data_IF_914900617541
#
_entry.id   IF_914900617541
#
_cell.length_a   1.000
_cell.length_b   1.000
_cell.length_c   1.000
_cell.angle_alpha   90.00
_cell.angle_beta   90.00
_cell.angle_gamma   90.00
#
_symmetry.space_group_name_H-M   'P 1'
#
loop_
_entity.id
_entity.type
_entity.pdbx_description
1 polymer ?
#
# COMPACT_ATOMS: atom_id res chain seq x y z
N UNK A 1 -7.76 0.96 12.17
CA UNK A 1 -8.36 0.45 13.37
C UNK A 1 -8.52 -1.07 13.40
N UNK A 2 -9.38 -1.25 12.26
CA UNK A 2 -9.86 -2.51 11.95
C UNK A 2 -8.86 -3.66 11.95
N UNK A 3 -8.20 -3.73 10.96
CA UNK A 3 -7.04 -4.93 10.33
C UNK A 3 -6.05 -4.74 11.62
N UNK A 4 -5.54 -4.10 12.31
CA UNK A 4 -5.11 -4.52 12.98
C UNK A 4 -5.39 -5.28 14.32
N UNK A 5 -6.27 -5.14 14.62
CA UNK A 5 -7.38 -5.47 15.85
C UNK A 5 -7.30 -7.03 15.47
N UNK A 6 -7.23 -7.92 14.10
CA UNK A 6 -6.96 -9.03 13.87
C UNK A 6 -5.54 -9.78 13.71
N UNK A 7 -4.18 -8.88 14.52
CA UNK A 7 -2.82 -9.33 14.15
C UNK A 7 -2.91 -9.14 15.72
N UNK A 8 -2.24 -10.88 16.01
CA UNK A 8 -1.49 -10.91 17.52
C UNK A 8 -0.82 -10.46 17.76
N UNK A 9 -0.97 -9.78 18.94
CA UNK A 9 0.05 -8.64 19.47
C UNK A 9 1.56 -9.26 19.52
N UNK A 10 1.41 -10.91 20.28
CA UNK A 10 3.03 -10.76 20.27
C UNK A 10 3.44 -11.96 19.06
N UNK A 11 2.67 -11.69 18.32
CA UNK A 11 3.77 -11.94 16.71
C UNK A 11 4.93 -11.27 16.15
N UNK A 12 5.39 -11.59 15.48
CA UNK A 12 6.45 -10.52 14.75
C UNK A 12 5.93 -9.47 14.48
N UNK A 13 4.55 -9.64 13.27
CA UNK A 13 3.98 -8.60 13.00
C UNK A 13 3.15 -7.56 14.20
N UNK A 14 2.75 -8.05 14.84
CA UNK A 14 2.29 -7.60 16.29
C UNK A 14 3.32 -6.34 16.60
N UNK A 15 4.35 -7.25 16.85
CA UNK A 15 5.39 -5.85 17.34
C UNK A 15 5.73 -4.73 16.30
N UNK A 16 5.77 -5.10 15.03
CA UNK A 16 6.40 -4.10 14.10
C UNK A 16 5.30 -3.36 13.67
N UNK A 17 4.03 -3.60 13.73
CA UNK A 17 3.10 -2.37 14.16
C UNK A 17 3.10 -1.63 15.17
N UNK A 18 3.22 -2.21 16.24
CA UNK A 18 3.09 -1.15 17.43
C UNK A 18 4.40 -0.50 17.25
N UNK A 19 5.74 -0.65 16.62
CA UNK A 19 6.81 0.18 16.32
C UNK A 19 6.43 1.12 15.09
N UNK A 20 5.81 0.80 14.30
CA UNK A 20 5.18 2.03 13.08
C UNK A 20 4.35 2.91 13.52
N UNK A 21 3.02 2.15 14.67
CA UNK A 21 2.41 3.06 15.36
C UNK A 21 2.84 3.77 16.22
N UNK A 22 4.20 3.81 16.75
CA UNK A 22 4.60 4.79 17.68
C UNK A 22 5.12 5.70 17.48
N UNK A 23 6.10 5.45 15.83
CA UNK A 23 6.62 6.42 15.02
C UNK A 23 5.75 7.54 14.46
N UNK A 24 4.89 7.16 14.40
CA UNK A 24 3.99 8.07 14.15
C UNK A 24 2.99 9.16 14.77
N UNK A 25 2.60 8.08 16.10
CA UNK A 25 2.21 9.23 17.45
C UNK A 25 3.20 10.41 17.71
N UNK A 26 4.83 9.55 17.13
CA UNK A 26 6.07 10.57 17.73
C UNK A 26 6.02 11.55 16.79
N UNK A 27 6.77 11.59 15.36
CA UNK A 27 6.98 12.54 14.02
C UNK A 27 5.85 12.69 13.74
N UNK A 28 4.49 12.35 13.88
CA UNK A 28 3.05 13.18 13.12
C UNK A 28 3.16 13.37 11.64
N UNK A 29 4.19 13.44 10.95
CA UNK A 29 3.69 13.72 9.45
C UNK A 29 4.83 12.71 8.82
N UNK A 30 5.12 12.13 7.47
CA UNK A 30 5.15 11.43 6.82
C UNK A 30 7.24 11.85 6.32
N UNK A 31 7.48 12.98 6.42
CA UNK A 31 8.46 13.32 6.38
C UNK A 31 9.47 13.33 7.23
N UNK A 32 9.08 13.42 8.42
CA UNK A 32 9.76 13.10 9.56
C UNK A 32 9.81 11.87 10.15
N UNK A 33 8.79 11.09 9.79
CA UNK A 33 8.71 9.62 10.30
C UNK A 33 9.24 8.49 9.25
N UNK A 34 9.72 8.97 7.59
CA UNK A 34 9.92 7.99 6.90
C UNK A 34 11.29 7.31 6.88
N UNK A 35 12.61 8.02 7.58
CA UNK A 35 13.83 7.39 7.90
C UNK A 35 14.08 6.12 8.84
N UNK A 36 12.67 6.74 9.82
CA UNK A 36 12.57 5.16 11.16
C UNK A 36 12.02 4.70 10.84
N UNK A 37 10.90 4.65 10.17
CA UNK A 37 9.76 3.77 9.34
C UNK A 37 10.66 2.86 8.46
N UNK A 38 11.50 3.29 7.90
CA UNK A 38 12.68 2.73 6.91
C UNK A 38 13.42 2.25 7.56
N UNK A 39 14.34 2.29 8.59
CA UNK A 39 15.64 1.71 9.05
C UNK A 39 15.33 1.08 10.13
N UNK A 40 14.24 1.51 10.85
CA UNK A 40 13.56 0.49 11.94
C UNK A 40 12.88 -0.71 11.94
N UNK A 41 12.15 -0.74 10.66
CA UNK A 41 11.40 -1.80 10.50
C UNK A 41 12.51 -2.81 9.53
N UNK A 42 13.37 -2.04 8.85
CA UNK A 42 14.11 -3.17 8.19
C UNK A 42 14.34 -4.66 8.63
N UNK A 43 14.05 -5.59 7.90
CA UNK A 43 14.50 -7.01 8.06
C UNK A 43 15.51 -7.73 6.94
N UNK A 44 16.42 -8.53 7.08
CA UNK A 44 17.02 -9.33 5.92
C UNK A 44 16.09 -9.86 4.94
N UNK A 45 15.55 -10.18 5.02
CA UNK A 45 14.65 -10.69 3.46
C UNK A 45 13.41 -9.62 3.21
N UNK A 46 13.62 -9.32 1.80
CA UNK A 46 12.65 -8.89 1.43
C UNK A 46 11.37 -9.90 1.34
N UNK A 47 10.59 -8.86 0.97
CA UNK A 47 9.03 -8.85 1.10
C UNK A 47 8.18 -9.58 2.64
N UNK A 48 8.99 -9.39 3.43
CA UNK A 48 8.61 -9.54 4.92
C UNK A 48 7.39 -9.15 5.24
N UNK A 49 6.07 -9.69 5.66
CA UNK A 49 5.12 -8.59 6.16
C UNK A 49 5.55 -8.08 7.25
N UNK A 50 6.11 -8.49 8.29
CA UNK A 50 6.43 -7.60 9.69
C UNK A 50 7.36 -6.23 9.24
N UNK A 51 7.32 -6.11 7.81
CA UNK A 51 8.54 -5.10 7.30
C UNK A 51 7.69 -4.00 6.42
N UNK A 52 6.76 -4.92 5.20
CA UNK A 52 5.93 -4.22 4.37
C UNK A 52 4.67 -2.95 5.45
N UNK A 53 3.87 -4.43 5.86
CA UNK A 53 2.44 -3.94 6.44
C UNK A 53 2.39 -2.98 7.06
N UNK A 54 3.08 -2.50 8.34
CA UNK A 54 3.25 -1.49 8.91
C UNK A 54 3.63 -0.41 8.53
N UNK A 55 4.69 -0.27 7.09
CA UNK A 55 5.16 0.71 6.53
C UNK A 55 3.64 0.96 5.53
N UNK A 56 2.91 0.28 5.13
CA UNK A 56 1.59 0.90 4.38
C UNK A 56 0.58 1.57 5.65
N UNK A 57 0.88 0.92 6.36
CA UNK A 57 -0.40 1.54 7.59
C UNK A 57 0.25 2.70 7.90
N UNK A 58 1.31 2.85 8.24
CA UNK A 58 2.06 4.15 8.47
C UNK A 58 1.80 5.10 7.43
N UNK A 59 2.20 5.32 6.20
CA UNK A 59 1.81 5.65 4.92
C UNK A 59 0.46 6.14 4.84
N UNK A 60 -0.27 5.34 5.15
CA UNK A 60 -1.76 5.09 4.77
C UNK A 60 -2.60 6.70 6.19
N UNK A 61 -1.76 6.27 7.31
CA UNK A 61 -2.01 7.22 8.55
C UNK A 61 -1.45 8.59 8.08
N UNK A 62 -0.22 8.74 7.88
CA UNK A 62 0.67 9.81 7.98
C UNK A 62 0.29 10.68 6.65
N UNK A 63 -0.22 10.03 5.57
CA UNK A 63 -0.75 10.52 4.72
C UNK A 63 -2.01 11.11 4.44
N UNK A 64 -2.97 10.55 5.67
CA UNK A 64 -4.65 11.21 5.65
C UNK A 64 -5.57 10.62 4.59
N UNK A 65 -5.25 9.54 4.29
CA UNK A 65 -5.85 8.73 3.10
C UNK A 65 -5.37 9.45 1.41
N UNK A 66 -4.77 10.47 1.31
CA UNK A 66 -4.61 11.43 0.25
C UNK A 66 -3.71 10.09 -0.44
N UNK A 67 -4.53 10.12 -2.02
CA UNK A 67 -3.94 9.21 -2.80
C UNK A 67 -2.70 9.50 -3.00
N UNK A 68 -2.86 10.57 -4.20
CA UNK A 68 -1.24 11.40 -4.57
C UNK A 68 0.08 11.17 -3.59
N UNK A 69 -0.51 11.63 -2.44
CA UNK A 69 0.43 11.49 -1.34
C UNK A 69 1.04 10.26 -1.09
N UNK A 70 -0.38 9.65 -0.53
CA UNK A 70 0.46 8.25 0.01
C UNK A 70 0.75 7.33 -1.46
N UNK A 71 0.67 7.54 -2.63
CA UNK A 71 1.22 6.59 -3.46
C UNK A 71 2.66 7.46 -3.89
N UNK A 72 2.65 8.84 -3.91
CA UNK A 72 4.53 8.90 -4.05
C UNK A 72 5.07 8.91 -3.15
N UNK A 73 5.16 8.77 -1.42
CA UNK A 73 5.66 8.19 -0.70
C UNK A 73 5.64 6.68 -0.99
N UNK A 74 5.14 5.99 -1.35
CA UNK A 74 5.10 4.66 -1.60
C UNK A 74 6.09 3.95 -2.95
N UNK A 75 6.02 4.60 -3.74
CA UNK A 75 7.02 4.47 -4.58
C UNK A 75 7.93 4.73 -4.31
N UNK A 76 8.14 5.98 -3.73
CA UNK A 76 9.90 6.51 -3.17
C UNK A 76 10.29 5.70 -2.12
N UNK A 77 9.31 5.44 -1.03
CA UNK A 77 10.08 4.13 -0.27
C UNK A 77 11.01 3.53 -0.26
N UNK A 78 11.38 3.10 -1.01
CA UNK A 78 12.72 1.87 -1.33
C UNK A 78 11.82 0.62 -1.28
N UNK A 79 13.17 -0.34 -1.24
CA UNK A 79 12.91 -2.15 -0.92
C UNK A 79 11.98 -2.53 -1.93
N UNK A 80 10.85 -2.84 -1.57
CA UNK A 80 8.78 -3.34 -1.41
C UNK A 80 8.68 -2.14 -2.15
N UNK A 81 8.98 -1.07 -2.85
CA UNK A 81 8.20 -0.38 -3.24
C UNK A 81 6.98 -0.01 -3.69
N UNK A 82 7.05 -1.52 -5.09
CA UNK A 82 5.89 -1.71 -5.67
C UNK A 82 4.98 -2.79 -4.58
N UNK A 83 4.56 -3.34 -3.64
CA UNK A 83 4.09 -3.98 -2.71
C UNK A 83 3.48 -3.05 -1.76
N UNK A 84 4.01 -1.92 -1.67
CA UNK A 84 3.82 -0.95 -0.74
C UNK A 84 3.00 0.43 -1.88
N UNK A 85 3.18 0.32 -3.26
CA UNK A 85 2.51 1.23 -4.02
C UNK A 85 1.15 0.20 -4.61
N UNK A 86 1.64 -1.01 -4.91
CA UNK A 86 0.12 -1.95 -5.16
C UNK A 86 -1.23 -1.67 -3.90
N UNK A 87 -0.46 -2.14 -2.48
CA UNK A 87 -1.53 -1.70 -1.49
C UNK A 87 -1.89 -0.50 -1.18
N UNK A 88 -1.51 0.22 -1.06
CA UNK A 88 -1.89 1.80 -0.93
C UNK A 88 -3.44 2.27 -2.00
N UNK A 89 -2.76 1.82 -3.49
CA UNK A 89 -3.64 1.34 -4.33
C UNK A 89 -5.04 1.00 -4.13
N UNK A 90 -5.21 -0.29 -3.57
CA UNK A 90 -5.65 -1.26 -3.44
C UNK A 90 -6.73 -0.22 -2.42
N UNK A 91 -6.26 0.04 -1.59
CA UNK A 91 -7.04 -0.03 -0.08
C UNK A 91 -7.32 1.78 -0.23
N UNK A 92 -6.68 2.97 -1.24
CA UNK A 92 -7.01 4.25 -1.60
C UNK A 92 -8.42 3.70 -2.36
N UNK A 93 -8.57 2.59 -3.48
CA UNK A 93 -9.49 2.65 -4.34
C UNK A 93 -10.63 1.65 -3.88
N UNK A 94 -10.71 1.27 -2.63
CA UNK A 94 -11.67 0.36 -2.08
C UNK A 94 -12.08 1.36 -0.81
N UNK A 95 -11.76 2.21 -0.42
CA UNK A 95 -11.93 3.22 0.63
C UNK A 95 -13.11 4.85 0.16
N UNK A 96 -12.35 4.92 -1.08
CA UNK A 96 -12.84 6.21 -1.76
C UNK A 96 -13.29 6.20 -3.17
N UNK A 97 -13.47 5.10 -4.27
CA UNK A 97 -13.39 4.59 -4.79
C UNK A 97 -12.08 4.55 -6.28
N UNK A 98 -12.54 4.44 -7.72
CA UNK A 98 -11.21 5.03 -8.66
C UNK A 98 -11.64 6.24 -8.61
N UNK A 99 -12.45 7.64 -8.39
CA UNK A 99 -12.21 8.92 -8.46
C UNK A 99 -10.83 9.17 -8.27
N UNK A 100 -10.58 8.39 -7.00
CA UNK A 100 -9.42 9.59 -6.21
C UNK A 100 -7.92 9.35 -7.59
N UNK A 101 -8.35 8.24 -7.95
CA UNK A 101 -6.56 8.09 -8.77
C UNK A 101 -7.13 8.73 -9.84
N UNK A 102 -6.14 9.50 -10.52
CA UNK A 102 -5.85 10.65 -11.57
C UNK A 102 -6.44 9.42 -12.82
N UNK A 103 -7.43 10.21 -13.58
CA UNK A 103 -7.79 9.07 -14.88
C UNK A 103 -6.72 8.50 -15.91
N UNK A 104 -5.59 9.90 -15.94
CA UNK A 104 -4.80 9.41 -16.76
C UNK A 104 -3.86 8.43 -16.50
N UNK A 105 -3.59 8.13 -15.10
CA UNK A 105 -2.83 6.76 -14.49
C UNK A 105 -3.46 5.71 -14.41
N UNK A 106 -4.62 5.62 -14.21
CA UNK A 106 -5.57 4.76 -14.78
C UNK A 106 -5.38 4.13 -16.02
N UNK A 107 -5.45 4.97 -16.99
CA UNK A 107 -5.34 4.73 -18.45
C UNK A 107 -4.11 4.28 -18.92
N UNK A 108 -2.78 4.62 -17.89
CA UNK A 108 -1.76 4.51 -18.57
C UNK A 108 -1.77 2.60 -18.21
N UNK A 109 -2.27 2.29 -16.94
CA UNK A 109 -2.32 0.86 -16.47
C UNK A 109 -3.41 -0.13 -16.87
N UNK A 110 -4.14 0.48 -17.99
CA UNK A 110 -5.22 -0.14 -17.94
C UNK A 110 -4.99 -1.55 -18.76
N UNK A 111 -4.12 -1.40 -19.71
CA UNK A 111 -3.94 -2.44 -20.27
C UNK A 111 -2.46 -3.15 -20.57
N UNK A 112 -1.98 -4.36 -19.23
CA UNK A 112 -0.53 -4.06 -18.83
C UNK A 112 0.05 -4.95 -20.54
N UNK A 113 0.96 -4.72 -20.10
CA UNK A 113 2.00 -4.88 -21.60
C UNK A 113 2.44 -6.23 -21.79
N UNK A 114 1.60 -7.47 -21.14
CA UNK A 114 1.89 -8.90 -21.02
C UNK A 114 3.45 -8.86 -21.13
N UNK A 115 4.14 -8.55 -20.34
CA UNK A 115 5.32 -9.22 -20.22
C UNK A 115 6.03 -10.23 -19.75
N UNK A 116 5.65 -10.64 -18.07
CA UNK A 116 5.81 -11.58 -17.71
C UNK A 116 4.53 -12.53 -17.73
N UNK A 117 3.30 -12.04 -18.12
CA UNK A 117 1.86 -13.23 -18.25
C UNK A 117 1.39 -12.32 -19.08
N UNK A 118 1.56 -13.39 -20.69
CA UNK A 118 1.42 -13.25 -22.12
C UNK A 118 -0.29 -12.82 -22.04
N UNK A 119 -0.54 -13.39 -21.70
CA UNK A 119 -2.48 -13.50 -21.69
C UNK A 119 -2.85 -12.11 -21.18
N UNK A 120 -2.00 -11.38 -20.37
CA UNK A 120 -2.56 -10.12 -19.44
C UNK A 120 -2.87 -9.06 -20.64
N UNK A 121 -1.83 -9.06 -21.63
CA UNK A 121 -1.51 -7.87 -22.75
C UNK A 121 -3.24 -7.49 -23.20
N UNK A 122 -4.21 -9.01 -23.17
CA UNK A 122 -5.47 -8.46 -24.20
C UNK A 122 -6.55 -8.37 -23.07
N UNK A 123 -5.84 -8.14 -21.86
CA UNK A 123 -7.40 -8.15 -20.06
C UNK A 123 -7.11 -6.50 -20.34
N UNK A 124 -8.29 -6.20 -20.01
CA UNK A 124 -8.74 -4.99 -19.59
C UNK A 124 -8.57 -4.96 -17.88
N UNK A 125 -7.87 -4.05 -17.25
CA UNK A 125 -7.35 -4.58 -15.80
C UNK A 125 -9.03 -3.57 -15.08
N UNK A 126 -9.31 -2.08 -15.64
CA UNK A 126 -10.86 -1.82 -15.28
C UNK A 126 -12.15 -2.60 -15.35
N UNK A 127 -11.99 -3.55 -16.30
CA UNK A 127 -13.13 -3.96 -16.52
C UNK A 127 -13.21 -5.25 -15.82
N UNK A 128 -12.29 -5.86 -15.30
CA UNK A 128 -11.87 -7.20 -15.16
C UNK A 128 -12.17 -6.96 -12.93
N UNK A 129 -11.62 -5.62 -13.01
CA UNK A 129 -12.25 -4.76 -11.56
C UNK A 129 -13.59 -5.10 -11.48
N UNK A 130 -14.04 -4.28 -12.49
CA UNK A 130 -15.39 -4.10 -12.29
C UNK A 130 -16.20 -5.54 -11.99
N UNK A 131 -15.95 -6.36 -12.89
CA UNK A 131 -16.39 -7.86 -12.95
C UNK A 131 -16.56 -8.53 -11.45
N UNK A 132 -15.25 -8.18 -11.33
CA UNK A 132 -14.74 -8.67 -9.51
C UNK A 132 -15.57 -7.97 -9.00
N UNK A 133 -15.80 -6.94 -8.96
CA UNK A 133 -16.86 -6.04 -7.54
C UNK A 133 -18.36 -6.29 -7.94
N UNK A 134 -18.86 -6.66 -9.51
CA UNK A 134 -19.94 -7.16 -9.37
C UNK A 134 -20.44 -8.72 -8.84
N UNK A 135 -19.51 -9.49 -8.63
CA UNK A 135 -19.71 -10.73 -7.91
C UNK A 135 -19.94 -10.73 -6.80
N UNK A 136 -19.58 -9.89 -5.49
CA UNK A 136 -19.90 -9.47 -4.36
C UNK A 136 -20.87 -8.26 -3.94
N UNK A 137 -21.32 -7.55 -5.08
CA UNK A 137 -23.11 -6.83 -5.08
C UNK A 137 -23.91 -7.93 -4.92
#
# INVERSE_FOLDING_TARGET
ATGIAQIPRDSWLGRAMNRAMKICDEEKTIENAWERLHTELWTPSHSASPEAIPQIYALLRLTQGDFKRGMFWACNFGRDADTLGAVIGALSGAMYGVEVIPSTWVQTVRKPAGVCLKFAADEDIVDLATQLADLIR
#
